data_IF_194122815767
#
_entry.id   IF_194122815767
#
_cell.length_a   1.000
_cell.length_b   1.000
_cell.length_c   1.000
_cell.angle_alpha   90.00
_cell.angle_beta   90.00
_cell.angle_gamma   90.00
#
_symmetry.space_group_name_H-M   'P 1'
#
loop_
_entity.id
_entity.type
_entity.pdbx_description
1 polymer ?
#
# COMPACT_ATOMS: atom_id res chain seq x y z
N UNK A 1 -1.06 28.42 -12.91
CA UNK A 1 -1.52 27.28 -13.03
C UNK A 1 -0.59 25.81 -12.68
N UNK A 2 0.57 25.93 -14.42
CA UNK A 2 1.61 24.85 -14.25
C UNK A 2 2.52 24.68 -12.87
N UNK A 3 2.82 26.03 -12.03
CA UNK A 3 3.73 25.29 -11.33
C UNK A 3 2.77 24.71 -10.21
N UNK A 4 1.65 24.60 -9.62
CA UNK A 4 0.94 23.69 -8.60
C UNK A 4 0.39 22.59 -9.22
N UNK A 5 0.13 22.57 -10.98
CA UNK A 5 0.20 20.97 -11.41
C UNK A 5 1.10 19.81 -11.27
N UNK A 6 2.54 20.71 -11.59
CA UNK A 6 4.12 20.01 -11.23
C UNK A 6 4.25 20.03 -9.92
N UNK A 7 3.87 20.54 -9.07
CA UNK A 7 3.96 20.49 -7.68
C UNK A 7 3.25 19.43 -6.88
N UNK A 8 1.66 19.10 -7.22
CA UNK A 8 1.10 18.05 -6.83
C UNK A 8 1.41 16.53 -7.39
N UNK A 9 2.05 16.89 -9.04
CA UNK A 9 1.94 15.57 -9.80
C UNK A 9 3.84 14.67 -9.36
N UNK A 10 4.51 15.82 -8.92
CA UNK A 10 5.56 15.52 -8.25
C UNK A 10 5.56 14.93 -6.33
N UNK A 11 4.62 15.74 -5.85
CA UNK A 11 4.66 14.98 -4.36
C UNK A 11 3.42 13.47 -4.84
N UNK A 12 2.50 13.30 -5.83
CA UNK A 12 2.38 12.23 -5.67
C UNK A 12 2.92 11.21 -6.23
N UNK A 13 3.83 11.29 -7.65
CA UNK A 13 4.93 10.50 -7.87
C UNK A 13 5.75 10.38 -6.89
N UNK A 14 6.26 10.90 -6.08
CA UNK A 14 6.93 10.89 -4.88
C UNK A 14 6.34 10.17 -3.73
N UNK A 15 5.24 9.82 -3.42
CA UNK A 15 4.65 8.66 -2.65
C UNK A 15 3.78 7.72 -3.17
N UNK A 16 3.66 7.65 -4.38
CA UNK A 16 3.49 6.71 -5.20
C UNK A 16 4.70 5.80 -5.22
N UNK A 17 5.69 6.25 -5.52
CA UNK A 17 7.08 5.52 -5.80
C UNK A 17 7.64 4.67 -4.53
N UNK A 18 7.23 5.51 -3.38
CA UNK A 18 7.74 5.20 -1.86
C UNK A 18 6.72 4.02 -1.27
N UNK A 19 4.86 4.32 -1.26
CA UNK A 19 4.50 3.55 -1.06
C UNK A 19 4.54 1.90 -1.92
N UNK A 20 4.62 2.48 -3.59
CA UNK A 20 4.90 0.84 -4.06
C UNK A 20 6.18 0.09 -3.18
N UNK A 21 7.44 0.72 -3.15
CA UNK A 21 8.44 -0.09 -2.77
C UNK A 21 8.38 -0.34 -1.79
N UNK A 22 7.41 -0.18 -0.64
CA UNK A 22 7.48 -0.61 1.01
C UNK A 22 6.09 -0.84 0.72
N UNK A 23 5.10 -1.14 0.30
CA UNK A 23 3.93 -2.10 -0.09
C UNK A 23 4.53 -3.35 -0.48
N UNK A 24 5.16 -3.88 -1.87
CA UNK A 24 5.54 -4.43 -2.52
C UNK A 24 6.47 -5.39 -1.65
N UNK A 25 7.41 -5.00 -0.54
CA UNK A 25 8.13 -5.75 0.40
C UNK A 25 7.91 -6.04 1.17
N UNK A 26 6.66 -5.26 1.79
CA UNK A 26 5.97 -5.41 3.29
C UNK A 26 4.67 -7.22 2.42
N UNK A 27 4.01 -6.88 1.37
CA UNK A 27 3.02 -7.51 0.86
C UNK A 27 3.99 -9.06 0.26
N UNK A 28 4.86 -8.59 0.00
CA UNK A 28 5.88 -10.18 -0.35
C UNK A 28 5.96 -10.77 1.03
N UNK A 29 6.23 -10.34 1.82
CA UNK A 29 6.98 -10.75 3.21
C UNK A 29 5.73 -11.28 3.90
N UNK A 30 4.44 -10.57 3.43
CA UNK A 30 3.30 -11.41 4.13
C UNK A 30 2.53 -12.86 3.51
N UNK A 31 2.84 -12.56 2.01
CA UNK A 31 2.56 -13.35 0.94
C UNK A 31 3.03 -14.96 0.46
N UNK A 32 4.23 -14.76 1.28
CA UNK A 32 5.27 -16.20 1.01
C UNK A 32 4.53 -17.04 2.39
N UNK A 33 3.94 -16.55 3.40
CA UNK A 33 3.64 -17.59 4.46
C UNK A 33 2.31 -17.66 4.79
N UNK A 34 1.67 -18.79 4.03
CA UNK A 34 -0.15 -19.20 4.14
C UNK A 34 -0.84 -19.10 5.33
N UNK A 35 0.53 -18.93 6.79
CA UNK A 35 0.00 -19.08 8.26
C UNK A 35 -0.12 -17.09 8.25
N UNK A 36 0.87 -16.30 7.44
CA UNK A 36 0.88 -14.85 8.47
C UNK A 36 0.04 -13.99 7.15
N UNK A 37 -0.50 -14.66 5.67
CA UNK A 37 -1.26 -14.30 5.10
C UNK A 37 -2.61 -14.82 5.77
N UNK A 38 -3.47 -15.55 6.01
CA UNK A 38 -4.77 -16.27 7.07
C UNK A 38 -4.77 -15.42 8.08
N UNK A 39 -3.83 -14.59 8.62
CA UNK A 39 -3.73 -14.18 10.04
C UNK A 39 -4.23 -12.39 9.90
N UNK A 40 -3.10 -11.90 8.62
CA UNK A 40 -2.69 -10.68 8.11
C UNK A 40 -4.08 -10.24 6.89
N UNK A 41 -4.93 -11.18 6.44
CA UNK A 41 -5.59 -11.23 5.90
C UNK A 41 -6.74 -10.13 5.87
N UNK A 42 -7.39 -10.78 7.08
CA UNK A 42 -8.71 -9.98 7.74
C UNK A 42 -8.02 -8.57 8.18
N UNK A 43 -7.09 -8.26 8.86
CA UNK A 43 -6.25 -7.16 8.93
C UNK A 43 -6.87 -5.92 7.95
N UNK A 44 -5.93 -6.58 7.13
CA UNK A 44 -5.24 -6.38 5.76
C UNK A 44 -6.71 -5.24 4.48
N UNK A 45 -7.68 -6.46 4.38
CA UNK A 45 -9.14 -5.61 4.81
C UNK A 45 -10.13 -5.14 5.16
N UNK A 46 -9.89 -5.17 6.88
CA UNK A 46 -10.46 -4.23 7.91
C UNK A 46 -9.46 -3.06 7.56
N UNK A 47 -8.62 -2.44 7.56
CA UNK A 47 -7.94 -1.39 7.27
C UNK A 47 -7.92 -0.78 6.28
N UNK A 48 -8.46 -1.24 4.81
CA UNK A 48 -9.41 -0.69 3.58
C UNK A 48 -10.61 -0.12 3.75
N UNK A 49 -10.94 -0.60 4.72
CA UNK A 49 -12.44 0.71 5.23
C UNK A 49 -12.38 1.66 5.79
N UNK A 50 -10.96 1.96 5.76
CA UNK A 50 -10.57 3.37 7.08
C UNK A 50 -10.88 4.26 5.59
N UNK A 51 -11.83 5.25 6.11
CA UNK A 51 -11.64 6.22 4.97
C UNK A 51 -10.09 7.30 5.29
N UNK A 52 -9.38 7.02 3.90
CA UNK A 52 -8.10 7.35 3.66
C UNK A 52 -8.35 9.11 3.34
N UNK A 53 -9.71 9.86 3.43
CA UNK A 53 -10.04 11.18 3.52
C UNK A 53 -9.56 11.46 5.08
N UNK A 54 -9.77 10.75 6.23
CA UNK A 54 -9.60 11.27 7.85
C UNK A 54 -8.20 11.38 8.63
N UNK A 55 -7.18 10.90 7.25
CA UNK A 55 -6.11 10.71 7.63
C UNK A 55 -5.16 11.83 6.88
N UNK A 56 -5.65 12.65 6.54
CA UNK A 56 -5.26 13.84 5.87
C UNK A 56 -4.64 15.16 7.03
N UNK A 57 -5.83 15.39 7.82
CA UNK A 57 -5.73 16.28 8.63
C UNK A 57 -4.96 16.23 9.75
N UNK A 58 -4.58 14.82 10.39
CA UNK A 58 -3.79 13.89 11.09
C UNK A 58 -2.18 14.53 10.77
N UNK A 59 -1.81 14.19 9.19
CA UNK A 59 -0.97 14.60 8.74
C UNK A 59 -0.41 15.33 9.02
N UNK A 60 -1.27 16.54 8.52
CA UNK A 60 -1.48 18.00 8.42
C UNK A 60 -0.95 18.99 10.00
N UNK A 61 -1.58 18.14 10.76
CA UNK A 61 -1.16 18.59 12.78
C UNK A 61 0.08 17.81 13.42
N UNK A 62 0.57 16.86 12.51
CA UNK A 62 2.11 16.62 12.51
C UNK A 62 3.18 16.79 12.16
N UNK A 63 2.97 17.15 10.53
CA UNK A 63 4.23 17.30 9.80
C UNK A 63 3.70 18.76 9.52
N UNK A 64 3.16 19.72 9.76
CA UNK A 64 2.29 21.08 9.05
C UNK A 64 2.19 21.47 8.06
N UNK A 65 2.11 22.02 7.92
CA UNK A 65 1.14 22.58 6.13
C UNK A 65 2.37 22.51 5.35
N UNK A 66 2.60 21.89 3.61
CA UNK A 66 3.40 21.66 2.78
C UNK A 66 3.35 20.45 1.76
N UNK A 67 4.42 19.94 1.33
CA UNK A 67 4.70 18.80 0.28
C UNK A 67 4.51 17.71 1.57
N UNK A 68 4.57 17.48 2.40
CA UNK A 68 4.87 16.58 3.30
C UNK A 68 4.04 15.71 3.61
N UNK A 69 2.82 16.33 4.08
CA UNK A 69 1.47 15.49 4.21
C UNK A 69 1.17 15.06 2.76
N UNK A 70 0.87 15.96 2.00
CA UNK A 70 0.55 15.21 0.48
C UNK A 70 1.22 13.51 0.48
N UNK A 71 2.42 14.09 0.24
CA UNK A 71 3.44 12.55 -0.15
C UNK A 71 2.96 11.53 0.85
N UNK A 72 2.73 11.96 1.95
CA UNK A 72 2.23 10.89 2.87
C UNK A 72 0.68 10.44 2.93
N UNK A 73 0.07 11.14 2.25
CA UNK A 73 -1.37 10.75 2.20
C UNK A 73 -1.44 9.96 0.58
N UNK A 74 -0.53 10.54 -0.33
CA UNK A 74 -0.22 9.48 -1.72
C UNK A 74 -0.11 8.53 -1.12
N UNK A 75 1.06 7.93 -0.23
CA UNK A 75 1.74 6.95 0.21
C UNK A 75 0.61 6.07 0.95
N UNK A 76 0.26 6.37 1.26
CA UNK A 76 -0.50 5.91 2.29
C UNK A 76 -2.46 5.25 1.57
N UNK A 77 -2.74 6.04 0.41
CA UNK A 77 -3.56 5.79 -0.42
C UNK A 77 -3.51 4.49 -1.34
N UNK A 78 -2.17 4.67 -1.60
CA UNK A 78 -1.68 3.51 -2.23
C UNK A 78 -0.95 1.97 -2.08
N UNK A 79 -0.64 1.90 -0.54
CA UNK A 79 0.41 1.78 0.02
C UNK A 79 -0.72 0.16 0.86
N UNK A 80 -1.96 0.03 1.09
CA UNK A 80 -2.53 -1.17 1.70
C UNK A 80 -3.18 -1.53 0.61
N UNK A 81 -4.32 -0.85 -0.75
CA UNK A 81 -4.20 -1.87 -1.71
C UNK A 81 -2.63 -2.71 -2.38
N UNK A 82 -1.33 -2.33 -2.88
CA UNK A 82 -0.63 -2.93 -3.17
C UNK A 82 -0.40 -3.84 -2.36
N UNK A 83 -0.31 -3.75 -0.85
CA UNK A 83 -0.27 -4.69 0.03
C UNK A 83 -1.17 -6.32 -0.15
N UNK A 84 -1.54 -5.92 -0.15
CA UNK A 84 -2.98 -6.30 -0.02
C UNK A 84 -3.13 -7.52 -1.78
N UNK A 85 -3.05 -6.54 -2.56
CA UNK A 85 -2.78 -7.46 -3.92
C UNK A 85 -1.65 -8.14 -4.03
N UNK A 86 -0.41 -7.80 -3.63
CA UNK A 86 0.62 -8.75 -3.50
C UNK A 86 0.07 -9.95 -2.67
N UNK A 87 -0.23 -9.67 -1.60
CA UNK A 87 0.18 -10.93 -0.52
C UNK A 87 -1.14 -11.84 -1.33
N UNK A 88 -2.11 -10.96 -1.36
CA UNK A 88 -3.31 -12.44 -2.41
C UNK A 88 -2.36 -12.77 -3.38
N UNK A 89 -2.10 -12.11 -4.57
CA UNK A 89 -1.65 -12.59 -5.47
C UNK A 89 -0.86 -13.96 -5.29
N UNK A 90 0.14 -13.33 -4.45
CA UNK A 90 1.89 -14.59 -4.32
C UNK A 90 0.80 -15.70 -3.19
N UNK A 91 -0.01 -15.69 -2.36
CA UNK A 91 -0.87 -16.86 -1.79
C UNK A 91 -1.32 -17.59 -2.81
N UNK A 92 -2.10 -16.96 -3.83
CA UNK A 92 -3.15 -17.92 -4.76
C UNK A 92 -2.02 -18.22 -5.78
N UNK A 93 -1.27 -17.92 -6.25
CA UNK A 93 -0.33 -18.18 -7.06
C UNK A 93 0.70 -19.93 -6.62
N UNK A 94 1.00 -19.76 -5.28
CA UNK A 94 1.88 -20.75 -4.70
C UNK A 94 1.14 -22.36 -4.33
N UNK A 95 -0.30 -22.44 -4.45
CA UNK A 95 -1.13 -23.45 -4.64
C UNK A 95 -1.31 -24.23 -6.46
N UNK A 96 -1.51 -23.26 -6.95
CA UNK A 96 -1.37 -24.13 -8.40
C UNK A 96 -0.08 -24.68 -8.92
N UNK A 97 0.86 -24.31 -8.52
CA UNK A 97 2.71 -24.04 -9.07
C UNK A 97 2.45 -25.90 -8.62
N UNK A 98 2.65 -25.88 -6.88
CA UNK A 98 2.61 -26.79 -6.34
C UNK A 98 1.62 -28.39 -6.71
N UNK A 99 0.83 -27.67 -7.19
CA UNK A 99 -0.55 -29.44 -7.84
C UNK A 99 0.22 -29.12 -9.33
N UNK A 100 0.81 -28.41 -9.96
CA UNK A 100 1.19 -28.69 -11.33
C UNK A 100 2.27 -29.39 -11.18
N UNK A 101 3.82 -29.00 -9.90
CA UNK A 101 5.21 -30.14 -9.62
C UNK A 101 4.70 -31.35 -9.49
N UNK A 102 2.98 -31.63 -8.98
CA UNK A 102 2.77 -33.37 -7.95
C UNK A 102 2.47 -33.82 -9.14
N UNK A 103 1.74 -33.47 -10.35
CA UNK A 103 1.14 -33.96 -11.20
C UNK A 103 2.43 -34.44 -12.54
#
# INVERSE_FOLDING_TARGET
LVPHIIQTLWTTMVGFVLGVAVGVAIGAAIGVSRVAYDTAYPLLIGFSSIPKVAVVPIFVLWFGSGSVPAILTALAMCFFPIVVNIATGLATTEPELEDVLKS
#
